data_IF_995655612346
#
_entry.id   IF_995655612346
#
_cell.length_a   1.000
_cell.length_b   1.000
_cell.length_c   1.000
_cell.angle_alpha   90.00
_cell.angle_beta   90.00
_cell.angle_gamma   90.00
#
_symmetry.space_group_name_H-M   'P 1'
#
loop_
_entity.id
_entity.type
_entity.pdbx_description
1 polymer ?
#
# COMPACT_ATOMS: atom_id res chain seq x y z
N UNK A 1 -3.00 9.55 12.51
CA UNK A 1 -3.00 10.53 11.55
C UNK A 1 -1.82 10.49 10.60
N UNK A 2 -1.39 11.05 10.07
CA UNK A 2 0.10 10.82 9.26
C UNK A 2 0.89 11.78 10.36
N UNK A 3 2.30 11.17 10.82
CA UNK A 3 3.18 11.54 11.50
C UNK A 3 3.42 13.27 11.09
N UNK A 4 2.96 14.03 12.38
CA UNK A 4 3.53 15.58 12.65
C UNK A 4 4.63 15.88 12.92
N UNK A 5 5.40 14.93 13.80
CA UNK A 5 6.51 15.13 14.77
C UNK A 5 7.20 14.00 14.63
N UNK A 6 8.67 14.10 13.67
CA UNK A 6 9.31 12.78 13.32
C UNK A 6 10.42 12.52 14.38
N UNK A 7 10.36 13.39 15.70
CA UNK A 7 11.21 13.08 16.44
C UNK A 7 10.59 12.48 17.50
N UNK A 8 9.39 13.08 17.90
CA UNK A 8 8.79 12.26 19.13
C UNK A 8 8.16 10.77 18.63
N UNK A 9 7.52 11.02 17.52
CA UNK A 9 7.22 9.74 16.79
C UNK A 9 8.95 8.83 16.90
N UNK A 10 9.71 8.80 16.38
CA UNK A 10 11.63 7.95 16.15
C UNK A 10 12.10 7.79 17.72
N UNK A 11 11.35 8.55 18.60
CA UNK A 11 11.77 8.75 20.30
C UNK A 11 13.03 8.86 20.35
N UNK A 12 13.77 9.73 19.13
CA UNK A 12 15.24 9.97 19.12
C UNK A 12 15.41 11.56 19.75
N UNK A 13 16.37 11.90 20.09
CA UNK A 13 17.01 13.77 20.35
C UNK A 13 17.28 14.33 19.47
N UNK A 14 17.44 15.50 19.10
CA UNK A 14 17.76 17.08 17.87
C UNK A 14 19.26 15.79 17.76
N UNK A 15 19.68 15.42 18.83
CA UNK A 15 21.29 15.66 18.96
C UNK A 15 21.50 14.43 18.29
N UNK A 16 20.60 12.81 18.26
CA UNK A 16 20.54 11.75 17.92
C UNK A 16 20.27 11.90 16.44
N UNK A 17 19.45 12.61 15.86
CA UNK A 17 19.09 12.80 14.26
C UNK A 17 19.67 13.08 13.59
N UNK A 18 20.51 14.47 14.28
CA UNK A 18 21.92 15.20 13.97
C UNK A 18 22.97 14.45 13.24
N UNK A 19 23.21 13.79 14.77
CA UNK A 19 24.57 12.66 14.11
C UNK A 19 24.19 11.39 13.30
N UNK A 20 22.81 10.84 13.58
CA UNK A 20 22.34 9.87 12.70
C UNK A 20 22.61 10.65 10.77
N UNK A 21 22.16 11.74 10.95
CA UNK A 21 22.04 12.88 9.45
C UNK A 21 23.91 12.69 8.89
N UNK A 22 24.89 12.56 9.81
CA UNK A 22 26.09 13.07 9.49
C UNK A 22 26.45 11.46 9.34
N UNK A 23 26.28 10.16 9.86
CA UNK A 23 26.98 9.34 9.51
C UNK A 23 26.29 8.71 8.31
N UNK A 24 25.03 9.21 7.79
CA UNK A 24 24.68 8.49 6.59
C UNK A 24 24.85 9.58 5.39
N UNK A 25 25.38 10.58 5.71
CA UNK A 25 26.15 11.19 4.93
C UNK A 25 27.90 10.71 4.66
N UNK A 26 28.64 10.40 5.38
CA UNK A 26 29.74 9.85 5.33
C UNK A 26 29.17 8.28 4.65
N UNK A 27 28.35 7.11 4.90
CA UNK A 27 27.52 6.23 4.10
C UNK A 27 28.16 6.38 2.70
N UNK A 28 27.24 7.42 2.67
CA UNK A 28 27.08 8.06 1.04
C UNK A 28 28.56 8.73 0.13
N UNK A 29 29.30 9.38 1.22
CA UNK A 29 30.55 9.95 1.13
C UNK A 29 31.52 8.70 0.57
N UNK A 30 31.76 7.64 1.23
CA UNK A 30 32.26 6.70 0.91
C UNK A 30 32.32 5.83 -0.26
N UNK A 31 30.58 5.25 -0.15
CA UNK A 31 30.69 4.79 -1.55
C UNK A 31 30.77 6.05 -2.95
N UNK A 32 30.27 6.98 -3.15
CA UNK A 32 30.52 8.07 -4.20
C UNK A 32 32.48 7.57 -4.18
N UNK A 33 33.49 7.88 -3.37
CA UNK A 33 34.86 7.89 -3.89
C UNK A 33 35.02 6.60 -3.77
N UNK A 34 34.44 5.81 -3.63
CA UNK A 34 34.36 3.86 -4.37
C UNK A 34 34.56 3.73 -5.54
N UNK A 35 33.68 4.68 -6.31
CA UNK A 35 33.05 4.60 -7.24
C UNK A 35 34.30 4.66 -8.94
N UNK A 36 34.54 2.97 -9.59
CA UNK A 36 35.27 2.95 -10.46
C UNK A 36 34.65 2.28 -11.63
N UNK A 37 36.26 1.16 -12.26
CA UNK A 37 35.58 0.88 -13.34
C UNK A 37 34.86 -0.87 -13.11
N UNK A 38 34.68 -1.14 -12.10
CA UNK A 38 33.81 -1.84 -11.73
C UNK A 38 31.83 -2.20 -12.42
N UNK A 39 31.76 -0.82 -11.26
CA UNK A 39 30.81 -0.57 -11.48
C UNK A 39 30.36 0.15 -12.73
N UNK A 40 31.36 0.99 -13.72
CA UNK A 40 31.00 1.40 -15.04
C UNK A 40 31.15 -0.32 -15.90
N UNK A 41 31.84 -1.39 -15.54
CA UNK A 41 31.92 -2.41 -16.19
C UNK A 41 30.17 -3.22 -15.76
N UNK A 42 29.79 -2.74 -14.89
CA UNK A 42 28.25 -3.75 -14.50
C UNK A 42 27.00 -3.32 -15.66
N UNK A 43 27.18 -1.64 -15.39
CA UNK A 43 26.52 -0.95 -16.80
C UNK A 43 26.53 -1.76 -17.89
N UNK A 44 28.02 -1.48 -18.39
CA UNK A 44 28.07 -1.36 -19.50
C UNK A 44 27.28 -2.85 -20.23
N UNK A 45 27.99 -4.01 -19.11
CA UNK A 45 27.46 -5.64 -19.09
C UNK A 45 26.08 -5.59 -19.16
N UNK A 46 25.38 -5.41 -18.34
CA UNK A 46 23.94 -4.70 -18.23
C UNK A 46 22.98 -5.14 -19.48
N UNK A 47 23.43 -3.18 -20.08
CA UNK A 47 23.07 -2.53 -21.18
C UNK A 47 23.32 -3.63 -22.50
N UNK A 48 24.84 -4.38 -22.68
CA UNK A 48 24.87 -5.62 -23.60
C UNK A 48 24.08 -6.66 -23.65
N UNK A 49 23.90 -7.42 -21.93
CA UNK A 49 23.07 -8.42 -22.14
C UNK A 49 21.49 -8.43 -22.21
N UNK A 50 21.24 -6.97 -21.59
CA UNK A 50 19.90 -6.74 -22.03
C UNK A 50 19.41 -6.82 -23.93
N UNK A 51 20.63 -6.08 -24.54
CA UNK A 51 20.28 -5.66 -25.97
C UNK A 51 20.33 -6.92 -26.35
N UNK A 52 21.24 -7.80 -26.06
CA UNK A 52 21.06 -9.21 -26.83
C UNK A 52 20.21 -10.54 -26.75
N UNK A 53 19.85 -9.90 -25.57
CA UNK A 53 18.46 -10.23 -24.69
C UNK A 53 17.12 -10.55 -25.91
N UNK A 54 17.19 -8.74 -26.01
CA UNK A 54 15.67 -8.29 -26.65
C UNK A 54 16.33 -8.91 -28.05
N UNK A 55 17.37 -8.61 -29.01
CA UNK A 55 17.46 -8.87 -30.27
C UNK A 55 17.27 -10.69 -30.57
N UNK A 56 17.56 -11.63 -29.35
CA UNK A 56 17.68 -12.96 -29.99
C UNK A 56 15.94 -13.59 -29.46
N UNK A 57 15.13 -12.64 -28.93
CA UNK A 57 14.09 -12.45 -28.52
C UNK A 57 13.25 -12.13 -29.99
N UNK A 58 13.56 -10.81 -30.00
CA UNK A 58 13.26 -10.69 -31.69
C UNK A 58 13.16 -11.63 -32.75
N UNK A 59 14.56 -11.90 -32.81
CA UNK A 59 14.85 -13.43 -33.95
C UNK A 59 14.58 -14.62 -33.54
N UNK A 60 13.81 -15.00 -32.64
CA UNK A 60 13.35 -16.02 -32.05
C UNK A 60 11.44 -15.94 -32.35
N UNK A 61 11.32 -14.81 -32.08
CA UNK A 61 9.83 -14.45 -32.79
C UNK A 61 9.58 -14.21 -34.26
N UNK A 62 10.65 -14.47 -35.21
CA UNK A 62 10.53 -14.54 -36.68
C UNK A 62 9.98 -16.25 -36.81
N UNK A 63 9.87 -17.08 -35.62
CA UNK A 63 9.54 -18.64 -35.87
C UNK A 63 8.69 -19.01 -34.76
N UNK A 64 8.03 -17.83 -34.26
CA UNK A 64 6.90 -17.94 -33.46
C UNK A 64 5.56 -18.96 -33.79
N UNK A 65 5.66 -19.20 -35.10
CA UNK A 65 4.22 -19.99 -35.75
C UNK A 65 4.50 -21.78 -35.04
N UNK A 66 5.84 -21.68 -33.99
CA UNK A 66 6.11 -22.69 -33.43
C UNK A 66 5.65 -22.26 -31.68
N UNK A 67 5.13 -22.99 -31.11
CA UNK A 67 4.74 -22.48 -29.83
C UNK A 67 5.77 -23.36 -29.18
N UNK A 68 6.69 -23.06 -29.02
CA UNK A 68 7.84 -23.43 -28.06
C UNK A 68 8.99 -21.92 -28.57
N UNK A 69 8.53 -21.80 -29.47
CA UNK A 69 9.44 -20.30 -30.12
C UNK A 69 8.79 -19.22 -29.90
N UNK A 70 7.66 -19.11 -29.43
CA UNK A 70 7.14 -18.51 -29.31
C UNK A 70 6.74 -18.15 -27.67
N UNK A 71 6.97 -19.04 -26.88
CA UNK A 71 7.20 -18.99 -25.43
C UNK A 71 8.49 -18.61 -24.92
N UNK A 72 9.69 -19.29 -25.52
CA UNK A 72 10.72 -18.43 -25.82
C UNK A 72 11.38 -17.53 -25.68
N UNK A 73 10.36 -16.78 -26.95
CA UNK A 73 10.87 -15.57 -27.52
C UNK A 73 10.52 -14.59 -26.31
N UNK A 74 8.93 -14.76 -26.45
CA UNK A 74 8.27 -13.94 -25.49
C UNK A 74 8.38 -13.82 -23.74
N UNK A 75 9.77 -15.00 -23.23
CA UNK A 75 10.11 -15.22 -21.99
C UNK A 75 10.92 -14.27 -21.94
N UNK A 76 12.23 -14.26 -22.92
CA UNK A 76 13.12 -13.79 -23.67
C UNK A 76 12.99 -12.10 -23.22
N UNK A 77 11.70 -11.83 -24.07
CA UNK A 77 11.22 -10.21 -24.30
C UNK A 77 10.86 -10.19 -23.03
N UNK A 78 10.01 -10.74 -22.68
CA UNK A 78 9.44 -10.08 -20.85
C UNK A 78 10.84 -9.61 -20.29
N UNK A 79 11.51 -10.80 -19.98
CA UNK A 79 12.75 -10.20 -19.45
C UNK A 79 13.75 -9.48 -19.72
N UNK A 80 14.03 -9.43 -20.49
CA UNK A 80 14.40 -8.01 -21.96
C UNK A 80 13.96 -6.48 -21.45
N UNK A 81 12.53 -6.72 -21.26
CA UNK A 81 12.06 -5.46 -20.88
C UNK A 81 12.00 -4.96 -19.67
N UNK A 82 11.95 -5.88 -18.70
CA UNK A 82 11.99 -5.65 -17.38
C UNK A 82 13.55 -5.53 -16.85
N UNK A 83 14.49 -5.85 -17.16
CA UNK A 83 15.72 -5.32 -16.96
C UNK A 83 16.11 -3.91 -17.85
N UNK A 84 15.53 -4.06 -18.68
CA UNK A 84 15.73 -2.33 -19.37
C UNK A 84 14.74 -1.36 -18.67
N UNK A 85 13.71 -1.80 -18.07
CA UNK A 85 12.72 -0.62 -17.60
C UNK A 85 13.21 -0.34 -16.18
N UNK A 86 13.54 -1.39 -15.27
CA UNK A 86 14.22 -1.56 -13.82
C UNK A 86 15.52 -1.73 -13.45
N UNK A 87 16.17 -2.00 -14.24
CA UNK A 87 17.78 -1.64 -14.08
C UNK A 87 19.05 -0.81 -14.80
N UNK A 88 18.25 -0.58 -16.19
CA UNK A 88 18.67 0.25 -17.12
C UNK A 88 17.61 1.38 -16.42
N UNK A 89 16.32 1.61 -17.39
CA UNK A 89 15.77 3.04 -17.72
C UNK A 89 15.40 3.47 -16.31
N UNK A 90 14.81 3.35 -15.14
CA UNK A 90 14.71 3.70 -14.19
C UNK A 90 16.29 4.44 -13.33
N UNK A 91 17.01 3.38 -13.30
CA UNK A 91 18.14 3.74 -12.19
C UNK A 91 19.06 4.85 -12.92
N UNK A 92 18.94 4.77 -14.99
CA UNK A 92 20.33 5.78 -15.56
C UNK A 92 19.02 6.97 -15.36
N UNK A 93 17.94 7.04 -15.48
CA UNK A 93 16.95 8.59 -15.41
C UNK A 93 17.15 9.16 -13.94
N UNK A 94 17.38 8.53 -12.72
CA UNK A 94 17.77 8.80 -11.11
C UNK A 94 19.31 9.25 -11.32
N UNK A 95 19.97 9.51 -12.71
CA UNK A 95 21.26 10.28 -12.19
C UNK A 95 22.36 9.41 -11.97
N UNK A 96 22.05 7.88 -11.78
CA UNK A 96 22.68 6.77 -10.76
C UNK A 96 24.44 6.53 -11.75
N UNK A 97 24.26 7.04 -12.74
CA UNK A 97 25.69 6.73 -13.73
C UNK A 97 26.28 7.65 -14.21
N UNK A 98 25.35 9.67 -14.31
CA UNK A 98 25.97 10.71 -14.54
C UNK A 98 27.40 10.91 -13.99
N UNK A 99 28.26 10.20 -13.12
CA UNK A 99 29.20 10.22 -12.64
C UNK A 99 30.14 9.75 -13.50
N UNK A 100 29.53 9.03 -14.19
CA UNK A 100 30.83 8.52 -15.59
C UNK A 100 31.32 9.61 -16.71
N UNK A 101 30.19 10.34 -16.77
CA UNK A 101 30.21 11.27 -17.91
C UNK A 101 30.18 10.59 -19.43
N UNK A 102 29.57 9.42 -19.56
CA UNK A 102 29.18 8.66 -20.54
C UNK A 102 27.96 9.69 -20.89
N UNK A 103 28.02 9.97 -22.44
CA UNK A 103 26.86 10.60 -23.25
C UNK A 103 25.68 9.28 -23.45
N UNK A 104 26.04 8.40 -23.38
CA UNK A 104 25.16 7.37 -24.08
C UNK A 104 24.64 6.77 -22.45
N UNK A 105 24.85 7.18 -21.67
CA UNK A 105 24.64 6.63 -20.25
C UNK A 105 24.63 7.07 -19.26
N UNK A 106 23.52 8.47 -19.53
CA UNK A 106 23.55 10.15 -18.73
C UNK A 106 21.50 9.98 -18.95
N UNK A 107 21.43 10.64 -17.45
CA UNK A 107 19.76 10.89 -17.13
C UNK A 107 19.47 11.72 -18.27
N UNK A 108 19.89 12.72 -18.66
CA UNK A 108 19.27 13.70 -19.84
C UNK A 108 19.20 13.19 -20.88
N UNK A 109 20.11 11.97 -21.45
CA UNK A 109 20.28 11.26 -22.74
C UNK A 109 19.40 9.95 -22.91
N UNK A 110 19.33 9.39 -22.14
CA UNK A 110 19.35 7.77 -21.85
C UNK A 110 17.06 8.20 -21.86
N UNK A 111 16.78 7.34 -22.96
CA UNK A 111 15.30 7.84 -23.13
C UNK A 111 14.69 6.11 -22.89
N UNK A 112 14.45 5.45 -21.94
CA UNK A 112 13.66 4.23 -21.86
C UNK A 112 12.79 3.69 -21.99
N UNK A 113 12.14 2.28 -21.96
CA UNK A 113 11.32 1.72 -22.86
C UNK A 113 10.16 1.99 -22.59
N UNK A 114 9.30 2.87 -22.23
CA UNK A 114 8.30 2.89 -21.76
C UNK A 114 7.48 3.83 -22.62
N UNK A 115 6.17 4.06 -22.46
CA UNK A 115 5.47 5.62 -22.99
C UNK A 115 5.39 6.68 -22.75
N UNK A 116 6.01 6.92 -21.10
CA UNK A 116 6.23 8.46 -20.98
C UNK A 116 7.64 8.83 -21.13
N UNK A 117 7.64 9.87 -21.25
CA UNK A 117 9.31 10.41 -21.73
C UNK A 117 10.26 10.58 -20.09
N UNK A 118 11.62 10.35 -20.34
CA UNK A 118 12.02 9.90 -18.95
C UNK A 118 12.22 11.22 -18.82
N UNK A 119 12.55 12.27 -19.40
CA UNK A 119 12.47 14.04 -18.80
C UNK A 119 11.30 14.33 -18.04
N UNK A 120 9.94 13.44 -18.53
CA UNK A 120 8.68 13.71 -17.56
C UNK A 120 8.85 12.90 -16.45
N UNK A 121 9.35 12.06 -16.54
CA UNK A 121 9.66 10.93 -15.48
C UNK A 121 10.28 11.70 -14.38
N UNK A 122 11.76 12.18 -14.94
CA UNK A 122 12.82 13.08 -13.84
C UNK A 122 11.70 14.37 -13.31
N UNK A 123 10.97 15.14 -13.85
CA UNK A 123 10.05 16.18 -13.30
C UNK A 123 8.93 15.56 -12.00
N UNK A 124 8.81 14.41 -12.68
CA UNK A 124 7.40 13.97 -11.46
C UNK A 124 7.67 13.19 -10.74
N UNK A 125 8.22 11.88 -10.37
CA UNK A 125 9.20 11.20 -9.73
C UNK A 125 10.39 11.55 -9.70
N UNK A 126 11.45 11.97 -9.50
CA UNK A 126 12.99 12.35 -8.89
C UNK A 126 12.32 13.96 -8.42
N UNK A 127 11.77 14.68 -8.71
CA UNK A 127 11.48 16.09 -7.75
C UNK A 127 10.51 15.50 -7.09
N UNK A 128 9.29 15.63 -7.77
CA UNK A 128 8.21 15.44 -6.56
C UNK A 128 8.16 14.09 -6.19
N UNK A 129 7.91 13.13 -6.12
CA UNK A 129 8.17 12.09 -5.31
C UNK A 129 9.74 12.01 -3.96
N UNK A 130 10.96 11.58 -4.17
CA UNK A 130 12.09 11.75 -3.56
C UNK A 130 11.89 12.39 -2.89
N UNK A 131 11.53 14.09 -3.20
CA UNK A 131 11.67 15.01 -2.15
C UNK A 131 10.57 14.94 -1.33
N UNK A 132 9.27 14.66 -1.70
CA UNK A 132 7.99 14.41 -0.58
C UNK A 132 8.00 13.15 -0.60
N UNK A 133 9.11 12.15 -0.23
CA UNK A 133 8.23 10.90 -0.47
C UNK A 133 7.13 10.67 0.62
N UNK A 134 6.40 10.20 0.78
CA UNK A 134 4.84 10.00 1.43
C UNK A 134 4.18 10.86 2.71
N UNK A 135 4.47 12.20 1.81
CA UNK A 135 3.68 13.36 2.34
C UNK A 135 2.98 13.30 1.68
N UNK A 136 2.07 14.04 2.68
CA UNK A 136 0.65 13.59 2.11
C UNK A 136 0.29 14.78 1.49
N UNK A 137 -0.64 14.84 0.36
CA UNK A 137 -0.80 15.96 -0.36
C UNK A 137 0.54 16.73 -1.26
N UNK A 138 1.46 16.70 -1.02
CA UNK A 138 3.29 16.64 -2.07
C UNK A 138 3.08 15.39 -2.42
N UNK A 139 3.50 14.20 -2.11
CA UNK A 139 3.74 13.28 -2.75
C UNK A 139 2.79 12.46 -4.11
N UNK A 140 2.57 13.26 -5.18
CA UNK A 140 1.84 12.38 -6.49
C UNK A 140 1.79 11.04 -6.17
N UNK A 141 2.76 10.01 -5.67
CA UNK A 141 3.15 8.94 -6.20
C UNK A 141 2.29 7.82 -5.06
N UNK A 142 1.71 8.66 -3.85
CA UNK A 142 0.78 8.35 -2.84
C UNK A 142 -0.51 7.85 -3.96
N UNK A 143 -1.05 6.75 -3.56
CA UNK A 143 -1.81 6.26 -4.72
C UNK A 143 -2.35 6.68 -6.14
N UNK A 144 -1.22 7.07 -6.43
CA UNK A 144 -1.57 7.51 -8.41
C UNK A 144 -2.47 8.20 -8.82
N UNK A 145 -2.72 8.82 -7.52
CA UNK A 145 -4.26 9.73 -7.68
C UNK A 145 -5.49 8.98 -8.09
N UNK A 146 -5.56 7.62 -8.15
CA UNK A 146 -6.91 6.99 -8.16
C UNK A 146 -7.09 5.96 -7.06
N UNK A 147 -5.69 5.19 -6.45
CA UNK A 147 -5.65 4.80 -5.13
C UNK A 147 -6.03 5.59 -3.75
N UNK A 148 -6.45 5.09 -3.04
CA UNK A 148 -6.62 5.70 -1.42
C UNK A 148 -5.99 5.02 -0.71
N UNK A 149 -4.50 5.20 -0.22
CA UNK A 149 -3.22 4.43 0.06
C UNK A 149 -3.33 5.00 1.77
N UNK A 150 -4.07 5.77 2.62
CA UNK A 150 -4.28 5.79 3.63
C UNK A 150 -5.62 6.80 4.00
N UNK A 151 -6.08 6.19 5.47
CA UNK A 151 -6.86 6.95 5.59
C UNK A 151 -7.32 8.15 6.57
N UNK A 152 -5.83 9.01 6.32
CA UNK A 152 -5.85 10.43 5.74
C UNK A 152 -6.64 11.06 5.06
N UNK A 153 -6.59 10.44 4.16
CA UNK A 153 -7.37 10.86 2.99
C UNK A 153 -8.74 10.95 3.11
N UNK A 154 -9.69 11.50 3.09
CA UNK A 154 -11.08 11.77 3.22
C UNK A 154 -11.70 10.11 2.21
N UNK A 155 -12.62 9.27 2.87
CA UNK A 155 -13.37 8.52 1.83
C UNK A 155 -13.97 9.12 0.97
N UNK A 156 -14.22 8.34 -0.47
CA UNK A 156 -15.12 8.89 -1.49
C UNK A 156 -15.88 7.82 -1.91
N UNK A 157 -17.32 7.44 -2.38
CA UNK A 157 -17.87 6.53 -3.51
C UNK A 157 -17.15 5.88 -4.51
N UNK A 158 -16.53 7.25 -4.90
CA UNK A 158 -15.30 5.85 -6.25
C UNK A 158 -14.30 4.93 -5.46
N UNK A 159 -14.07 5.40 -4.75
CA UNK A 159 -13.17 4.16 -3.69
C UNK A 159 -13.54 2.85 -3.92
N UNK A 160 -14.89 2.39 -3.53
CA UNK A 160 -15.31 1.25 -3.80
C UNK A 160 -15.04 0.38 -4.78
N UNK A 161 -14.58 1.03 -5.93
CA UNK A 161 -14.22 0.27 -7.06
C UNK A 161 -12.94 0.16 -7.48
N UNK A 162 -11.58 0.97 -6.54
CA UNK A 162 -10.18 0.95 -5.94
C UNK A 162 -9.89 -0.52 -6.35
N UNK A 163 -10.79 -1.67 -5.95
CA UNK A 163 -9.82 -2.97 -6.35
C UNK A 163 -9.88 -3.32 -7.60
N UNK A 164 -11.05 -2.56 -8.31
CA UNK A 164 -10.55 -3.24 -10.00
C UNK A 164 -9.71 -2.16 -10.47
N UNK A 165 -10.07 -0.74 -9.99
CA UNK A 165 -8.99 0.07 -10.91
C UNK A 165 -7.91 -0.36 -10.45
N UNK A 166 -7.10 -0.93 -9.46
CA UNK A 166 -5.66 -1.27 -8.86
C UNK A 166 -5.29 -2.50 -10.03
N UNK A 167 -6.29 -3.28 -10.44
CA UNK A 167 -6.18 -4.20 -11.45
C UNK A 167 -5.78 -3.81 -12.66
N UNK A 168 -6.49 -2.67 -13.31
CA UNK A 168 -6.37 -2.07 -14.12
C UNK A 168 -4.97 -0.97 -14.07
N UNK A 169 -4.85 -0.82 -13.42
CA UNK A 169 -3.26 0.19 -12.85
C UNK A 169 -2.05 -1.07 -13.15
N UNK A 170 -2.19 -1.84 -11.98
CA UNK A 170 -1.35 -3.40 -12.85
C UNK A 170 -1.55 -3.55 -13.79
N UNK A 171 -1.88 -3.97 -14.64
CA UNK A 171 -1.81 -4.33 -15.91
C UNK A 171 -1.22 -3.45 -16.70
N UNK A 172 -1.67 -1.60 -16.68
CA UNK A 172 -1.35 -0.96 -17.78
C UNK A 172 -0.58 0.31 -17.01
N UNK A 173 0.16 -0.09 -16.16
CA UNK A 173 1.14 0.54 -15.02
C UNK A 173 2.11 1.68 -15.58
N UNK A 174 2.84 1.46 -16.81
CA UNK A 174 3.18 2.02 -17.60
C UNK A 174 2.35 3.12 -18.18
N UNK A 175 1.29 3.13 -18.49
CA UNK A 175 0.33 4.32 -18.73
C UNK A 175 0.34 4.89 -17.44
N UNK A 176 -0.37 4.40 -16.58
CA UNK A 176 -0.21 5.06 -15.30
C UNK A 176 0.59 5.75 -15.18
N UNK A 177 1.94 5.10 -14.96
CA UNK A 177 2.91 6.37 -14.55
C UNK A 177 2.79 7.72 -15.44
N UNK A 178 2.99 7.68 -17.07
CA UNK A 178 3.23 8.83 -17.88
C UNK A 178 2.04 9.25 -18.37
N UNK A 179 0.79 8.73 -17.62
CA UNK A 179 -0.03 9.55 -17.85
C UNK A 179 -0.24 11.05 -16.48
N UNK A 180 0.52 10.00 -15.38
CA UNK A 180 0.37 10.99 -14.26
C UNK A 180 1.69 12.15 -14.53
N UNK A 181 2.94 11.30 -14.80
CA UNK A 181 4.20 12.15 -15.15
C UNK A 181 3.63 13.41 -16.18
N UNK A 182 2.85 13.43 -16.86
CA UNK A 182 2.20 14.18 -18.14
C UNK A 182 0.84 15.48 -16.95
N UNK A 183 0.72 14.75 -16.02
CA UNK A 183 -0.21 15.44 -15.30
C UNK A 183 1.07 16.51 -14.37
N UNK A 184 1.77 15.81 -13.56
CA UNK A 184 2.69 16.52 -12.87
C UNK A 184 3.10 17.69 -13.69
N UNK A 185 3.63 17.40 -14.57
CA UNK A 185 4.46 18.44 -15.36
C UNK A 185 3.99 19.84 -16.10
N UNK A 186 2.56 19.31 -16.33
CA UNK A 186 1.57 20.08 -17.20
C UNK A 186 1.18 21.05 -15.46
N UNK A 187 1.13 20.54 -14.14
CA UNK A 187 0.59 21.18 -13.18
C UNK A 187 1.97 22.23 -12.56
N UNK A 188 3.20 21.54 -12.49
CA UNK A 188 4.21 22.31 -12.65
C UNK A 188 4.65 23.62 -13.67
N UNK A 189 4.28 23.34 -14.78
CA UNK A 189 4.22 24.17 -15.83
C UNK A 189 3.14 25.35 -15.73
N UNK A 190 2.40 24.75 -15.18
CA UNK A 190 1.12 25.91 -15.13
C UNK A 190 0.05 25.79 -16.41
N UNK A 191 0.14 24.88 -16.98
CA UNK A 191 -0.46 24.12 -18.14
C UNK A 191 -1.81 23.73 -17.92
N UNK A 192 -3.38 24.54 -18.48
CA UNK A 192 -4.34 23.63 -17.64
C UNK A 192 -4.88 22.27 -18.91
N UNK A 193 -5.19 21.18 -18.04
CA UNK A 193 -5.59 20.16 -18.35
C UNK A 193 -6.37 20.21 -19.85
N UNK A 194 -6.73 21.35 -19.90
CA UNK A 194 -7.89 21.24 -21.63
C UNK A 194 -7.13 21.55 -22.29
N UNK A 195 -5.89 22.37 -22.19
CA UNK A 195 -4.80 22.82 -23.35
C UNK A 195 -4.35 21.47 -23.45
N UNK A 196 -5.11 20.93 -25.09
CA UNK A 196 -4.53 19.51 -25.00
C UNK A 196 -3.11 19.88 -26.77
N UNK A 197 -3.13 20.93 -27.36
CA UNK A 197 -1.83 21.14 -27.84
C UNK A 197 -0.65 21.58 -27.30
N UNK A 198 -0.23 21.49 -26.02
CA UNK A 198 0.96 21.99 -25.26
C UNK A 198 1.93 21.29 -25.69
N UNK A 199 2.94 21.80 -25.22
CA UNK A 199 4.80 21.03 -25.43
C UNK A 199 4.31 19.58 -25.17
N UNK A 200 4.14 19.98 -23.21
CA UNK A 200 4.03 19.03 -22.67
C UNK A 200 3.26 17.50 -23.11
N UNK A 201 1.62 17.47 -24.09
CA UNK A 201 1.40 16.60 -24.48
C UNK A 201 1.95 16.42 -26.03
N UNK A 202 2.64 17.19 -26.91
CA UNK A 202 3.39 16.74 -28.14
C UNK A 202 4.46 15.88 -27.52
N UNK A 203 5.41 16.21 -26.75
CA UNK A 203 6.27 14.89 -26.41
C UNK A 203 5.65 13.76 -26.05
N UNK A 204 5.18 13.87 -24.68
CA UNK A 204 4.42 12.53 -24.41
C UNK A 204 3.47 12.16 -25.82
N UNK A 205 2.50 12.51 -26.72
CA UNK A 205 1.78 11.74 -27.64
C UNK A 205 3.06 11.42 -28.91
N UNK A 206 4.24 11.84 -29.07
CA UNK A 206 5.11 11.71 -30.17
C UNK A 206 5.82 10.72 -29.53
N UNK A 207 6.38 10.65 -27.86
CA UNK A 207 7.15 9.00 -27.34
C UNK A 207 6.01 8.38 -27.36
N UNK A 208 4.84 8.20 -26.98
CA UNK A 208 3.69 6.52 -26.61
C UNK A 208 3.58 6.31 -27.86
N UNK A 209 2.97 7.42 -28.94
CA UNK A 209 3.20 7.04 -30.61
C UNK A 209 4.60 6.30 -31.34
N UNK A 210 5.28 6.53 -30.83
CA UNK A 210 6.89 5.84 -31.82
C UNK A 210 6.84 4.22 -30.63
N UNK A 211 6.59 4.47 -29.53
CA UNK A 211 6.34 3.02 -28.78
C UNK A 211 5.65 2.17 -28.98
N UNK A 212 4.38 2.80 -29.10
CA UNK A 212 2.86 1.49 -29.60
C UNK A 212 3.14 1.77 -31.21
N UNK A 213 3.83 2.45 -31.87
CA UNK A 213 4.38 1.84 -33.63
C UNK A 213 4.96 1.05 -33.43
N UNK A 214 6.42 0.78 -32.55
CA UNK A 214 7.71 0.18 -32.64
C UNK A 214 6.68 -1.63 -32.07
N UNK A 215 6.24 -1.49 -30.85
CA UNK A 215 5.62 -2.80 -30.62
C UNK A 215 4.14 -3.60 -31.10
N UNK A 216 3.75 -2.44 -31.90
CA UNK A 216 2.39 -2.96 -32.44
C UNK A 216 2.38 -3.19 -34.02
N UNK A 217 3.00 -2.33 -34.67
CA UNK A 217 3.28 -2.41 -36.00
C UNK A 217 4.54 -2.79 -36.62
N UNK A 218 5.80 -1.91 -35.95
CA UNK A 218 6.96 -2.43 -36.62
C UNK A 218 7.10 -4.07 -36.21
N UNK A 219 7.35 -4.08 -35.38
CA UNK A 219 7.71 -5.69 -35.00
C UNK A 219 7.16 -6.23 -35.64
N UNK A 220 5.52 -6.50 -35.59
CA UNK A 220 4.97 -7.36 -36.13
C UNK A 220 4.80 -7.72 -37.48
N UNK A 221 5.01 -6.74 -38.37
CA UNK A 221 5.36 -6.52 -39.69
C UNK A 221 6.70 -6.91 -39.87
N UNK A 222 7.43 -6.87 -39.26
CA UNK A 222 8.92 -7.40 -39.72
C UNK A 222 8.85 -9.22 -39.24
N UNK A 223 7.79 -9.68 -38.95
CA UNK A 223 8.38 -10.83 -38.76
C UNK A 223 6.83 -11.80 -39.95
N UNK A 224 6.54 -11.41 -40.43
CA UNK A 224 6.03 -11.21 -41.97
C UNK A 224 4.60 -12.35 -41.59
N UNK A 225 4.72 -13.41 -42.14
CA UNK A 225 3.86 -14.47 -41.46
C UNK A 225 3.09 -14.74 -40.11
N UNK A 226 4.18 -14.28 -38.97
CA UNK A 226 3.82 -14.20 -37.93
C UNK A 226 3.70 -13.43 -36.64
N UNK A 227 3.11 -12.48 -37.53
CA UNK A 227 2.65 -10.99 -37.10
C UNK A 227 1.71 -10.95 -35.78
N UNK A 228 0.79 -12.38 -36.06
CA UNK A 228 -0.19 -11.99 -34.80
C UNK A 228 0.92 -12.92 -33.41
N UNK A 229 1.44 -13.59 -34.14
CA UNK A 229 2.13 -14.28 -32.84
C UNK A 229 2.94 -13.40 -31.98
N UNK A 230 3.86 -12.24 -32.82
CA UNK A 230 4.86 -11.40 -32.34
C UNK A 230 3.62 -10.15 -31.76
N UNK A 231 2.42 -9.85 -32.10
CA UNK A 231 1.50 -8.94 -31.64
C UNK A 231 1.34 -9.62 -30.01
N UNK A 232 1.15 -10.92 -29.97
CA UNK A 232 0.45 -11.25 -28.71
C UNK A 232 2.19 -11.43 -28.22
N UNK A 233 2.46 -11.70 -28.15
CA UNK A 233 4.13 -11.91 -27.55
C UNK A 233 4.44 -10.17 -27.03
N UNK A 234 4.46 -9.34 -27.72
CA UNK A 234 5.01 -7.70 -27.75
C UNK A 234 3.42 -7.16 -26.22
N UNK A 235 2.36 -7.70 -26.45
CA UNK A 235 1.29 -7.51 -25.49
C UNK A 235 1.91 -8.43 -24.14
N UNK A 236 1.95 -9.49 -24.45
CA UNK A 236 2.11 -10.24 -22.88
C UNK A 236 3.34 -9.69 -22.71
N UNK A 237 4.47 -9.81 -23.49
CA UNK A 237 5.71 -8.64 -22.36
C UNK A 237 5.43 -7.76 -22.01
N UNK A 238 5.03 -6.33 -22.82
CA UNK A 238 4.56 -5.55 -21.55
C UNK A 238 3.68 -5.65 -20.51
N UNK A 239 2.64 -6.46 -20.80
CA UNK A 239 1.74 -6.99 -19.63
C UNK A 239 2.89 -7.28 -18.40
N UNK A 240 3.55 -8.25 -18.50
CA UNK A 240 4.17 -8.95 -17.67
C UNK A 240 5.30 -8.39 -17.15
N UNK A 241 6.17 -7.14 -17.59
CA UNK A 241 6.67 -6.04 -17.33
C UNK A 241 5.90 -5.16 -16.05
N UNK A 242 4.78 -4.48 -16.65
CA UNK A 242 3.64 -3.62 -16.04
C UNK A 242 3.18 -4.48 -14.66
N UNK A 243 2.63 -5.80 -14.56
CA UNK A 243 2.79 -6.82 -13.13
C UNK A 243 3.91 -6.99 -12.58
N UNK A 244 5.49 -6.89 -12.89
CA UNK A 244 6.18 -6.47 -12.48
C UNK A 244 6.71 -5.46 -11.74
N UNK A 245 6.54 -4.47 -12.33
CA UNK A 245 6.82 -3.02 -12.15
C UNK A 245 5.85 -3.04 -11.19
N UNK A 246 4.83 -2.34 -11.01
CA UNK A 246 3.61 -2.42 -10.33
C UNK A 246 4.02 -3.27 -9.00
N UNK A 247 4.12 -4.39 -9.14
CA UNK A 247 4.57 -5.08 -7.45
C UNK A 247 6.12 -4.92 -6.52
N UNK A 248 7.14 -4.39 -7.69
CA UNK A 248 7.97 -3.95 -7.02
C UNK A 248 8.28 -2.78 -6.34
N UNK A 249 7.31 -1.65 -7.10
CA UNK A 249 7.34 -0.41 -6.48
C UNK A 249 6.42 -0.52 -5.79
N UNK A 250 5.20 -1.20 -5.34
CA UNK A 250 4.18 -1.34 -4.94
C UNK A 250 5.02 -1.62 -3.52
N UNK A 251 5.50 -2.52 -3.55
CA UNK A 251 5.92 -3.35 -2.21
C UNK A 251 7.31 -2.28 -1.22
N UNK A 252 7.45 -1.40 -2.12
CA UNK A 252 8.71 -0.52 -1.46
C UNK A 252 7.66 0.66 -0.65
N UNK A 253 6.43 1.47 -1.02
CA UNK A 253 6.07 2.46 -0.56
C UNK A 253 4.95 2.27 0.39
N UNK A 254 3.95 0.87 0.28
CA UNK A 254 2.53 1.18 1.07
C UNK A 254 2.55 0.22 1.71
N UNK A 255 3.59 -0.96 1.84
CA UNK A 255 3.50 -2.19 3.02
C UNK A 255 2.90 -1.50 4.70
N UNK A 256 2.45 -2.46 5.86
CA UNK A 256 2.81 -1.84 7.02
C UNK A 256 4.21 -1.26 7.52
N UNK A 257 4.60 -0.28 8.10
CA UNK A 257 6.01 0.38 8.14
C UNK A 257 6.59 0.83 7.01
N UNK A 258 5.76 1.65 6.33
CA UNK A 258 6.30 2.63 5.31
C UNK A 258 5.22 3.67 6.04
N UNK A 259 5.62 4.44 6.55
CA UNK A 259 4.69 5.90 6.89
C UNK A 259 4.75 6.36 6.42
N UNK A 260 3.42 7.93 6.87
CA UNK A 260 2.81 9.06 6.40
C UNK A 260 3.26 10.05 7.02
N UNK A 261 3.66 11.34 6.10
CA UNK A 261 3.95 12.35 6.86
C UNK A 261 3.10 13.34 6.83
N UNK A 262 2.80 15.05 7.16
CA UNK A 262 2.43 16.07 6.75
C UNK A 262 3.34 16.62 6.25
N UNK A 263 2.62 17.91 5.60
CA UNK A 263 3.15 19.14 5.09
C UNK A 263 4.03 20.19 5.97
N UNK A 264 3.71 19.97 7.34
CA UNK A 264 4.19 20.29 8.52
C UNK A 264 5.34 19.69 9.28
N UNK A 265 5.37 18.66 8.72
CA UNK A 265 6.57 17.67 9.48
C UNK A 265 7.79 18.14 8.48
N UNK A 266 7.42 17.90 7.20
CA UNK A 266 8.14 18.48 5.70
C UNK A 266 8.96 19.79 6.03
N UNK A 267 7.90 21.03 5.91
CA UNK A 267 8.37 22.24 6.36
C UNK A 267 9.15 22.80 6.94
N UNK A 268 9.65 22.25 7.98
CA UNK A 268 10.77 22.95 9.02
C UNK A 268 11.87 21.30 9.33
N UNK A 269 11.40 20.29 8.34
CA UNK A 269 12.64 19.43 8.37
C UNK A 269 14.57 19.77 7.81
N UNK A 270 14.78 19.28 9.19
CA UNK A 270 16.80 19.26 8.67
C UNK A 270 16.89 18.26 7.90
N UNK A 271 18.15 18.38 7.54
CA UNK A 271 18.86 16.98 6.84
C UNK A 271 18.65 16.09 7.45
N UNK A 272 19.29 15.40 8.76
CA UNK A 272 18.82 14.17 9.68
C UNK A 272 17.20 13.90 9.22
N UNK A 273 16.15 14.69 9.59
CA UNK A 273 14.89 14.49 9.74
C UNK A 273 14.48 14.20 8.47
N UNK A 274 15.00 14.76 7.35
CA UNK A 274 15.10 14.40 5.76
C UNK A 274 15.16 12.56 5.80
N UNK A 275 16.31 12.34 6.16
CA UNK A 275 17.01 11.07 6.32
C UNK A 275 16.16 9.99 6.93
N UNK A 276 15.40 10.65 7.71
CA UNK A 276 14.72 9.74 8.93
C UNK A 276 13.38 9.52 8.48
N UNK A 277 13.15 10.27 7.73
CA UNK A 277 11.87 10.73 6.92
C UNK A 277 11.66 9.61 5.29
N UNK A 278 13.04 9.47 4.91
CA UNK A 278 13.15 8.86 3.63
C UNK A 278 13.04 7.05 4.30
N UNK A 279 13.68 6.63 5.41
CA UNK A 279 13.94 5.35 5.60
C UNK A 279 12.55 4.90 6.46
N UNK A 280 12.17 5.62 7.51
CA UNK A 280 10.53 5.15 7.93
C UNK A 280 9.70 5.44 6.66
N UNK A 281 9.73 6.27 5.93
CA UNK A 281 8.20 6.16 4.52
C UNK A 281 8.68 5.10 3.73
N UNK A 282 9.65 4.22 3.46
CA UNK A 282 9.80 3.30 2.69
C UNK A 282 10.22 1.61 3.31
N UNK A 283 9.74 0.77 2.44
CA UNK A 283 10.10 -0.12 3.23
C UNK A 283 10.78 -1.65 2.06
N UNK A 284 11.70 -2.59 2.44
CA UNK A 284 12.53 -3.14 1.65
C UNK A 284 11.46 -4.72 1.47
N UNK A 285 12.53 -5.54 0.90
CA UNK A 285 11.90 -6.59 0.50
C UNK A 285 13.14 -7.77 -0.13
N UNK A 286 13.30 -8.94 0.82
CA UNK A 286 14.33 -9.86 1.02
C UNK A 286 14.50 -10.16 -0.61
N UNK A 287 15.35 -10.32 -1.48
CA UNK A 287 16.01 -10.68 -2.33
C UNK A 287 17.09 -10.99 -2.43
N UNK A 288 17.39 -12.96 -3.40
CA UNK A 288 18.63 -13.18 -3.92
C UNK A 288 19.24 -12.49 -5.06
N UNK A 289 20.17 -12.58 -5.83
CA UNK A 289 20.83 -11.98 -6.21
C UNK A 289 20.32 -11.89 -7.72
N UNK A 290 19.58 -12.86 -8.45
CA UNK A 290 18.90 -12.61 -9.73
C UNK A 290 17.70 -11.87 -9.59
N UNK A 291 16.87 -12.08 -8.20
CA UNK A 291 15.47 -11.50 -7.83
C UNK A 291 15.71 -9.61 -7.80
N UNK A 292 17.40 -9.24 -6.64
CA UNK A 292 17.78 -7.66 -6.94
C UNK A 292 17.67 -7.42 -8.18
N UNK A 293 18.18 -7.98 -9.07
CA UNK A 293 18.89 -7.09 -10.22
C UNK A 293 17.80 -7.28 -11.59
N UNK A 294 16.73 -8.00 -11.41
CA UNK A 294 15.42 -8.17 -11.81
C UNK A 294 14.43 -7.02 -11.65
N UNK A 295 14.73 -6.42 -9.82
CA UNK A 295 14.16 -5.57 -9.52
C UNK A 295 14.98 -4.50 -10.01
N UNK A 296 15.54 -4.27 -10.39
CA UNK A 296 16.52 -3.02 -10.23
C UNK A 296 17.17 -2.67 -9.38
N UNK A 297 17.44 -3.49 -8.46
CA UNK A 297 17.39 -3.34 -6.92
C UNK A 297 17.04 -2.57 -5.95
N UNK A 298 15.31 -2.38 -6.45
CA UNK A 298 14.34 -1.59 -5.30
C UNK A 298 13.81 -2.78 -4.67
N UNK A 299 14.71 -3.85 -4.35
CA UNK A 299 14.35 -4.95 -2.95
C UNK A 299 15.03 -4.00 -1.60
N UNK A 300 15.98 -2.56 -1.99
CA UNK A 300 16.46 -2.06 -1.33
C UNK A 300 15.76 -0.63 -1.29
N UNK A 301 14.66 -0.63 -0.91
CA UNK A 301 14.02 0.86 -1.70
C UNK A 301 14.40 2.14 -0.43
N UNK A 302 14.77 1.16 0.79
CA UNK A 302 15.45 2.37 1.24
C UNK A 302 16.67 3.03 1.21
N UNK A 303 17.18 2.09 0.62
CA UNK A 303 18.92 2.65 0.53
C UNK A 303 18.40 3.69 -0.79
N UNK A 304 17.46 3.68 -1.60
CA UNK A 304 17.04 3.95 -3.03
C UNK A 304 16.55 4.89 -2.67
N UNK A 305 15.86 5.45 -1.30
CA UNK A 305 15.39 6.75 -1.00
C UNK A 305 16.43 8.16 -0.08
N UNK A 306 17.58 6.88 0.21
CA UNK A 306 18.19 7.68 0.97
C UNK A 306 19.31 7.85 0.55
N UNK A 307 19.78 7.52 -0.97
CA UNK A 307 20.84 8.10 -1.98
C UNK A 307 20.32 7.40 -3.08
N UNK A 308 19.08 8.36 -3.77
CA UNK A 308 18.65 7.77 -5.18
C UNK A 308 19.44 7.47 -6.67
N UNK A 309 20.50 8.66 -6.61
CA UNK A 309 21.95 9.05 -7.87
C UNK A 309 22.76 8.13 -7.58
N UNK A 310 22.79 7.01 -6.08
CA UNK A 310 24.12 6.26 -6.39
C UNK A 310 23.80 5.13 -7.02
N UNK A 311 24.74 3.97 -7.51
CA UNK A 311 25.08 3.36 -8.43
C UNK A 311 23.66 1.85 -7.78
N UNK A 312 22.67 1.55 -8.08
CA UNK A 312 21.72 0.18 -7.69
C UNK A 312 22.97 -1.01 -7.36
N UNK A 313 23.94 -1.43 -8.19
CA UNK A 313 24.48 -2.32 -7.30
C UNK A 313 25.45 -2.70 -6.42
N UNK A 314 25.68 -0.67 -5.83
CA UNK A 314 25.94 -0.13 -4.29
C UNK A 314 25.17 -0.50 -3.42
N UNK A 315 23.66 -0.86 -3.57
CA UNK A 315 23.40 -0.81 -2.56
C UNK A 315 22.92 -2.24 -1.86
N UNK A 316 23.03 -3.64 -1.72
CA UNK A 316 23.46 -4.42 -0.73
C UNK A 316 24.64 -4.04 -0.06
N UNK A 317 26.01 -3.31 -0.52
CA UNK A 317 26.95 -2.81 0.20
C UNK A 317 26.60 -1.65 1.45
N UNK A 318 25.66 -1.11 1.04
CA UNK A 318 24.80 0.22 2.00
C UNK A 318 23.82 -0.03 2.78
N UNK A 319 23.35 -1.21 2.12
CA UNK A 319 22.07 -1.81 3.12
C UNK A 319 22.39 -2.22 4.49
N UNK A 320 23.82 -2.99 4.11
CA UNK A 320 24.78 -3.62 5.37
C UNK A 320 24.74 -2.13 6.55
N UNK A 321 25.58 -1.15 6.13
CA UNK A 321 25.88 0.32 6.76
C UNK A 321 24.71 0.81 7.56
N UNK A 322 23.35 0.95 6.29
CA UNK A 322 22.23 1.29 7.31
C UNK A 322 21.25 0.48 8.21
N UNK A 323 21.79 -0.94 8.01
CA UNK A 323 21.25 -1.62 9.17
C UNK A 323 21.97 -1.50 10.41
N UNK A 324 22.83 -1.41 10.25
CA UNK A 324 23.88 -1.10 11.66
C UNK A 324 23.41 0.17 12.38
N UNK A 325 23.04 1.11 11.52
CA UNK A 325 22.56 2.61 12.11
C UNK A 325 21.55 2.24 12.60
N UNK A 326 20.43 1.52 11.66
CA UNK A 326 18.98 1.32 12.18
C UNK A 326 19.03 0.71 13.72
N UNK A 327 20.24 -0.58 13.98
CA UNK A 327 20.41 -0.90 15.70
C UNK A 327 21.49 -0.04 16.42
N UNK A 328 21.94 0.29 15.89
CA UNK A 328 22.46 2.08 16.39
C UNK A 328 21.87 2.67 17.39
N UNK A 329 20.45 3.25 16.41
CA UNK A 329 19.35 4.67 16.56
C UNK A 329 18.22 3.66 17.32
N UNK A 330 17.98 2.25 17.88
CA UNK A 330 16.93 1.58 17.58
C UNK A 330 15.61 1.64 16.64
N UNK A 331 16.14 1.99 15.60
CA UNK A 331 14.94 2.37 14.40
C UNK A 331 13.98 1.16 13.95
N UNK A 332 13.43 0.92 13.51
CA UNK A 332 13.16 -0.18 12.26
C UNK A 332 13.78 -0.13 10.99
N UNK A 333 13.79 -1.54 10.68
CA UNK A 333 14.41 -1.50 9.35
C UNK A 333 13.11 -2.48 8.49
N UNK A 334 12.59 -2.02 7.84
CA UNK A 334 11.18 -2.31 7.62
C UNK A 334 11.42 -3.44 6.22
N UNK A 335 11.42 -4.28 6.23
CA UNK A 335 11.56 -5.57 5.62
C UNK A 335 10.80 -6.74 5.80
N UNK A 336 10.81 -7.31 4.69
CA UNK A 336 9.91 -8.73 4.51
C UNK A 336 10.14 -9.67 3.40
N UNK A 337 9.91 -10.65 3.26
CA UNK A 337 9.50 -10.96 1.91
C UNK A 337 9.07 -10.47 0.72
N UNK A 338 8.68 -10.02 -0.80
CA UNK A 338 8.00 -9.82 -1.67
C UNK A 338 6.62 -10.24 -1.68
N UNK A 339 6.01 -11.55 -1.73
CA UNK A 339 5.03 -11.92 -0.93
C UNK A 339 3.51 -10.81 -0.09
N UNK A 340 4.95 -11.21 1.17
CA UNK A 340 4.18 -10.67 2.61
C UNK A 340 3.90 -8.73 2.35
N UNK A 341 5.24 -8.13 1.44
CA UNK A 341 5.18 -7.17 1.58
C UNK A 341 3.84 -6.35 0.60
N UNK A 342 4.06 -7.21 -0.72
CA UNK A 342 2.15 -7.22 -1.48
C UNK A 342 1.36 -7.14 -1.47
N UNK A 343 1.35 -8.15 -0.42
CA UNK A 343 -0.36 -8.24 0.10
C UNK A 343 -0.38 -7.55 1.33
N UNK A 344 0.44 -6.70 2.60
CA UNK A 344 0.36 -5.81 2.77
C UNK A 344 -0.35 -4.82 2.25
N UNK A 345 0.29 -4.07 1.68
CA UNK A 345 -0.22 -3.35 0.50
C UNK A 345 -1.29 -3.52 -0.18
N UNK A 346 -1.38 -4.95 -1.05
CA UNK A 346 -3.03 -5.35 -1.30
C UNK A 346 -4.19 -5.40 -0.41
N UNK A 347 -3.74 -5.65 0.94
CA UNK A 347 -4.66 -5.65 1.88
C UNK A 347 -5.13 -4.30 1.96
N UNK A 348 -4.63 -3.24 2.46
CA UNK A 348 -4.79 -1.79 2.42
C UNK A 348 -5.62 -1.88 1.48
N UNK A 349 -5.23 -1.49 0.26
CA UNK A 349 -6.14 -1.01 -1.00
C UNK A 349 -7.89 -1.74 -1.09
N UNK A 350 -8.02 -2.45 -0.53
CA UNK A 350 -8.71 -3.81 -0.37
C UNK A 350 -9.63 -2.95 0.80
N UNK A 351 -8.99 -2.73 1.84
CA UNK A 351 -9.62 -2.33 3.10
C UNK A 351 -9.83 -1.29 3.23
N UNK A 352 -9.37 0.01 2.68
CA UNK A 352 -9.62 1.53 2.21
C UNK A 352 -10.21 1.59 1.15
N UNK A 353 -11.39 0.75 0.81
CA UNK A 353 -12.11 0.93 -0.52
C UNK A 353 -13.48 1.36 0.14
N UNK A 354 -13.66 0.66 1.04
CA UNK A 354 -14.98 0.17 2.26
C UNK A 354 -15.09 1.94 2.87
N UNK A 355 -16.08 2.05 3.12
CA UNK A 355 -16.24 3.46 4.10
C UNK A 355 -15.58 3.10 5.50
N UNK A 356 -15.40 4.62 6.18
CA UNK A 356 -14.81 4.23 7.24
C UNK A 356 -15.50 3.85 8.91
N UNK A 357 -16.40 4.03 8.56
CA UNK A 357 -17.34 3.23 9.90
C UNK A 357 -17.22 1.74 9.96
N UNK A 358 -16.21 1.03 8.81
CA UNK A 358 -16.34 -0.26 8.88
C UNK A 358 -14.67 0.04 9.32
N UNK A 359 -13.94 0.55 9.74
CA UNK A 359 -12.26 0.50 10.39
C UNK A 359 -12.69 0.44 11.95
N UNK A 360 -12.07 -0.20 12.24
CA UNK A 360 -11.72 -0.84 13.93
C UNK A 360 -10.57 0.02 14.54
N UNK A 361 -9.38 0.58 13.71
CA UNK A 361 -8.22 1.41 14.18
C UNK A 361 -8.76 2.77 13.92
N UNK A 362 -7.87 4.06 14.35
CA UNK A 362 -8.09 5.32 14.33
C UNK A 362 -7.07 5.46 13.67
N UNK A 363 -6.85 6.31 13.02
CA UNK A 363 -5.45 6.69 12.11
C UNK A 363 -4.15 6.87 12.79
N UNK A 364 -3.65 7.07 14.39
CA UNK A 364 -2.80 6.91 15.01
C UNK A 364 -2.03 5.84 15.35
N UNK A 365 -3.15 4.64 15.33
CA UNK A 365 -2.91 3.00 15.21
C UNK A 365 -2.75 2.28 14.13
N UNK A 366 -3.39 2.62 12.92
CA UNK A 366 -3.40 1.93 11.87
C UNK A 366 -2.10 0.80 11.21
N UNK A 367 -2.22 -0.43 10.70
CA UNK A 367 -1.20 -0.97 10.23
C UNK A 367 -0.34 0.08 9.00
N UNK A 368 -1.31 -0.04 8.08
CA UNK A 368 -1.39 1.14 6.89
C UNK A 368 -0.71 2.58 7.18
N UNK A 369 -0.83 3.35 8.44
CA UNK A 369 -0.37 4.59 8.63
C UNK A 369 -0.34 4.69 10.20
N UNK A 370 0.67 5.61 10.72
CA UNK A 370 0.39 5.70 12.01
C UNK A 370 1.01 7.30 13.13
N UNK A 371 0.53 7.61 13.79
CA UNK A 371 1.30 8.78 14.62
C UNK A 371 2.13 8.70 15.58
N UNK A 372 2.51 9.82 15.71
CA UNK A 372 3.18 9.60 17.36
C UNK A 372 2.23 9.53 18.65
N UNK A 373 0.83 10.47 18.45
CA UNK A 373 -0.12 9.59 19.20
C UNK A 373 -0.38 8.21 19.65
N UNK A 374 0.17 7.16 18.36
CA UNK A 374 0.17 5.78 19.42
C UNK A 374 0.69 5.43 20.52
N UNK A 375 1.62 6.45 20.54
CA UNK A 375 2.17 6.04 22.07
C UNK A 375 1.83 7.10 23.08
N UNK A 376 0.50 8.27 22.91
CA UNK A 376 0.64 8.51 23.98
C UNK A 376 -0.47 8.06 25.32
N UNK A 377 0.19 8.01 26.55
CA UNK A 377 -0.25 7.29 27.62
C UNK A 377 0.84 6.35 27.90
N UNK A 378 1.66 5.56 26.91
CA UNK A 378 2.76 5.07 27.65
C UNK A 378 3.45 5.78 28.30
N UNK A 379 4.20 5.35 29.44
CA UNK A 379 5.41 6.11 30.12
C UNK A 379 6.42 5.86 28.80
N UNK A 380 7.02 7.10 28.79
CA UNK A 380 8.22 6.79 28.22
C UNK A 380 9.21 5.67 29.16
N UNK A 381 9.83 4.85 29.27
CA UNK A 381 10.20 4.30 29.69
C UNK A 381 11.57 5.06 29.73
N UNK A 382 12.51 5.22 30.78
CA UNK A 382 13.91 5.35 31.71
C UNK A 382 14.56 4.53 30.35
N UNK A 383 15.67 5.44 30.00
CA UNK A 383 17.01 5.01 28.96
C UNK A 383 17.43 3.40 30.23
N UNK A 384 17.32 2.48 28.93
CA UNK A 384 17.83 0.69 29.45
C UNK A 384 18.68 1.14 30.67
N UNK A 385 18.11 0.29 31.35
CA UNK A 385 19.52 0.02 32.77
C UNK A 385 20.82 -0.50 32.57
N UNK A 386 20.79 -1.10 30.81
CA UNK A 386 22.36 -1.29 29.94
C UNK A 386 22.92 -0.02 29.42
N UNK A 387 22.47 0.91 29.19
CA UNK A 387 22.95 1.59 28.27
C UNK A 387 22.78 1.86 26.97
N UNK A 388 21.84 1.09 26.28
CA UNK A 388 21.20 1.01 25.14
C UNK A 388 20.46 2.08 24.74
N UNK A 389 20.29 2.60 23.57
CA UNK A 389 19.55 3.50 23.11
C UNK A 389 18.34 3.12 22.77
N UNK A 390 17.18 3.66 23.11
CA UNK A 390 15.68 3.40 23.03
C UNK A 390 15.08 4.03 22.18
N UNK A 391 14.74 3.88 21.14
CA UNK A 391 14.46 4.24 19.66
C UNK A 391 12.53 4.00 19.42
N UNK A 392 12.65 3.86 18.54
CA UNK A 392 11.13 3.82 17.60
C UNK A 392 10.99 2.17 17.98
N UNK A 393 11.89 1.18 17.42
CA UNK A 393 11.58 -0.16 17.71
C UNK A 393 11.24 -0.67 18.63
N UNK A 394 11.62 -0.31 20.02
CA UNK A 394 12.02 -0.82 20.81
C UNK A 394 10.13 -0.24 21.71
N UNK A 395 10.00 1.23 21.30
CA UNK A 395 8.99 1.25 21.40
C UNK A 395 7.66 0.93 20.89
N UNK A 396 7.89 0.74 19.15
CA UNK A 396 6.90 0.08 19.01
C UNK A 396 6.07 -1.49 19.51
N UNK A 397 7.13 -1.59 19.66
CA UNK A 397 7.27 -3.58 20.39
C UNK A 397 6.31 -3.08 21.80
N UNK A 398 6.42 -2.32 22.82
CA UNK A 398 5.48 -2.03 24.14
C UNK A 398 4.63 -1.73 23.66
N UNK A 399 4.32 -0.62 22.53
CA UNK A 399 2.93 -0.47 21.81
C UNK A 399 2.28 -1.53 21.57
N UNK A 400 2.30 -2.41 20.96
CA UNK A 400 2.08 -3.59 20.51
C UNK A 400 1.99 -4.82 22.02
N UNK A 401 2.53 -4.38 22.81
CA UNK A 401 2.14 -5.66 24.04
C UNK A 401 1.04 -4.24 24.87
N UNK A 402 1.09 -3.03 25.45
CA UNK A 402 0.13 -2.32 25.52
C UNK A 402 -1.49 -2.65 24.39
N UNK A 403 -1.03 -2.66 23.54
CA UNK A 403 -2.43 -2.96 22.96
C UNK A 403 -2.99 -4.09 22.72
N UNK A 404 -2.35 -5.28 22.89
CA UNK A 404 -2.80 -6.41 23.14
C UNK A 404 -3.48 -6.64 24.45
N UNK A 405 -2.75 -6.18 25.70
CA UNK A 405 -3.60 -6.11 27.23
C UNK A 405 -4.94 -5.42 27.14
N UNK A 406 -4.77 -4.34 26.21
CA UNK A 406 -5.90 -3.70 25.92
C UNK A 406 -6.72 -3.98 25.73
N UNK A 407 -6.96 -4.91 24.72
CA UNK A 407 -7.68 -6.02 23.67
C UNK A 407 -8.18 -7.01 24.47
N UNK A 408 -7.48 -7.37 25.40
CA UNK A 408 -8.19 -8.51 26.38
C UNK A 408 -8.69 -7.85 27.50
N UNK A 409 -8.55 -6.80 27.95
CA UNK A 409 -9.17 -6.08 28.86
C UNK A 409 -10.40 -5.96 28.38
N UNK A 410 -10.76 -5.26 27.08
CA UNK A 410 -12.09 -4.85 26.31
C UNK A 410 -12.95 -6.55 26.17
N UNK A 411 -12.04 -7.32 26.13
CA UNK A 411 -13.27 -8.22 25.62
C UNK A 411 -12.92 -9.39 27.15
N UNK A 412 -12.76 -9.32 27.70
CA UNK A 412 -12.88 -9.48 28.90
C UNK A 412 -14.25 -8.89 29.73
N UNK A 413 -13.93 -7.43 29.75
CA UNK A 413 -15.33 -6.34 30.04
C UNK A 413 -16.40 -6.96 29.50
N UNK A 414 -16.57 -7.47 27.89
CA UNK A 414 -17.41 -7.73 26.69
C UNK A 414 -18.09 -8.59 27.48
N UNK A 415 -17.20 -9.52 27.96
CA UNK A 415 -17.96 -11.09 28.07
C UNK A 415 -18.77 -10.70 29.39
N UNK A 416 -17.85 -9.89 30.42
CA UNK A 416 -18.95 -9.90 31.68
C UNK A 416 -19.84 -8.78 31.51
N UNK A 417 -20.25 -7.81 30.71
CA UNK A 417 -21.40 -7.33 30.42
C UNK A 417 -22.29 -8.08 29.22
N UNK A 418 -21.68 -9.38 28.32
CA UNK A 418 -22.34 -10.29 27.87
C UNK A 418 -23.46 -10.77 28.98
N UNK A 419 -22.77 -11.71 29.74
CA UNK A 419 -22.89 -12.41 31.11
C UNK A 419 -24.18 -12.26 31.71
N UNK A 420 -23.84 -10.71 32.28
CA UNK A 420 -25.17 -9.67 32.84
C UNK A 420 -26.20 -9.64 32.52
N UNK A 421 -26.07 -9.20 31.15
CA UNK A 421 -27.21 -8.87 30.34
C UNK A 421 -28.13 -10.73 30.10
N UNK A 422 -27.31 -11.28 30.05
CA UNK A 422 -27.90 -12.79 30.02
C UNK A 422 -28.50 -13.08 31.42
N UNK A 423 -28.08 -12.86 32.38
CA UNK A 423 -28.86 -12.66 33.52
C UNK A 423 -30.14 -11.85 34.07
N UNK A 424 -29.72 -10.87 33.40
CA UNK A 424 -30.90 -9.73 33.36
C UNK A 424 -32.16 -10.25 32.49
N UNK A 425 -31.80 -10.97 31.37
CA UNK A 425 -32.80 -11.32 30.36
C UNK A 425 -33.49 -12.72 31.24
N UNK A 426 -32.97 -13.48 31.66
CA UNK A 426 -33.53 -14.67 32.14
C UNK A 426 -34.30 -13.84 33.66
N UNK A 427 -33.70 -13.48 34.25
CA UNK A 427 -34.66 -12.45 35.32
C UNK A 427 -36.31 -11.59 34.96
N UNK A 428 -36.28 -10.96 34.17
CA UNK A 428 -37.00 -10.47 33.05
C UNK A 428 -38.17 -11.59 32.95
N UNK A 429 -37.57 -13.00 32.18
CA UNK A 429 -38.22 -13.43 31.53
C UNK A 429 -38.87 -14.53 33.15
N UNK A 430 -38.34 -14.76 33.65
CA UNK A 430 -38.90 -15.20 34.80
C UNK A 430 -40.32 -14.10 35.56
N UNK A 431 -40.14 -13.21 35.56
CA UNK A 431 -40.95 -12.12 36.11
C UNK A 431 -42.20 -12.24 35.22
N UNK A 432 -41.96 -12.02 33.63
CA UNK A 432 -42.49 -12.16 33.00
C UNK A 432 -43.63 -13.80 32.95
N UNK A 433 -43.22 -14.37 32.74
CA UNK A 433 -43.95 -15.97 32.77
C UNK A 433 -44.68 -15.79 34.44
N UNK A 434 -44.17 -15.59 35.41
CA UNK A 434 -45.03 -15.39 36.92
C UNK A 434 -46.05 -14.45 36.31
N UNK A 435 -46.22 -13.42 35.77
CA UNK A 435 -47.19 -12.31 35.86
C UNK A 435 -48.15 -13.38 34.50
N UNK A 436 -47.80 -13.78 33.74
CA UNK A 436 -48.54 -14.86 32.48
C UNK A 436 -49.40 -15.67 33.78
N UNK A 437 -48.85 -16.37 34.59
CA UNK A 437 -49.32 -17.48 35.45
C UNK A 437 -50.26 -16.62 36.26
N UNK A 438 -50.05 -15.47 36.83
CA UNK A 438 -51.07 -15.03 37.64
C UNK A 438 -52.52 -14.62 37.11
N UNK A 439 -51.93 -14.07 35.68
CA UNK A 439 -53.05 -13.42 34.51
C UNK A 439 -54.17 -15.05 34.17
N UNK A 440 -53.35 -15.83 34.06
CA UNK A 440 -54.38 -17.07 33.68
C UNK A 440 -54.75 -17.60 34.53
N UNK A 441 -54.13 -17.76 35.65
CA UNK A 441 -55.57 -17.88 37.22
C UNK A 441 -56.40 -17.27 37.46
N UNK A 442 -55.87 -15.64 37.41
CA UNK A 442 -57.27 -14.70 37.59
C UNK A 442 -58.00 -15.25 36.77
N UNK A 443 -58.14 -15.08 35.33
CA UNK A 443 -58.99 -15.78 34.11
C UNK A 443 -59.81 -16.79 34.38
N UNK A 444 -59.04 -17.86 34.97
CA UNK A 444 -59.74 -19.37 35.50
C UNK A 444 -60.50 -19.00 36.34
N UNK A 445 -60.16 -17.99 37.44
CA UNK A 445 -61.01 -17.68 38.67
C UNK A 445 -62.39 -17.21 38.09
N UNK A 446 -62.00 -15.80 37.39
CA UNK A 446 -63.33 -15.22 36.82
C UNK A 446 -64.02 -16.40 35.67
N UNK A 447 -63.69 -17.23 34.82
CA UNK A 447 -64.70 -18.26 34.20
C UNK A 447 -65.13 -18.93 35.29
N UNK A 448 -64.28 -19.60 36.28
CA UNK A 448 -65.44 -19.97 36.93
C UNK A 448 -66.41 -19.58 38.04
N UNK A 449 -66.66 -18.39 38.49
CA UNK A 449 -67.37 -17.18 39.10
C UNK A 449 -68.75 -17.17 38.01
N UNK A 450 -67.77 -16.93 36.30
CA UNK A 450 -68.98 -16.43 35.49
C UNK A 450 -70.04 -18.00 35.44
N UNK A 451 -69.14 -19.22 35.55
CA UNK A 451 -69.80 -20.19 35.27
C UNK A 451 -70.69 -21.10 36.23
N UNK A 452 -70.24 -20.30 37.35
CA UNK A 452 -71.25 -20.42 39.08
C UNK A 452 -72.67 -19.77 38.89
N UNK A 453 -72.31 -18.15 38.59
CA UNK A 453 -73.22 -17.48 38.02
C UNK A 453 -74.21 -17.98 36.93
N UNK A 454 -74.02 -18.94 35.95
CA UNK A 454 -74.60 -19.18 35.17
C UNK A 454 -75.56 -20.30 34.99
N UNK A 455 -74.99 -21.53 35.98
CA UNK A 455 -75.84 -22.45 36.74
C UNK A 455 -76.64 -22.18 37.52
N UNK A 456 -76.64 -20.94 38.47
CA UNK A 456 -77.58 -20.58 39.48
C UNK A 456 -78.70 -19.93 38.62
N UNK A 457 -78.11 -19.46 37.02
CA UNK A 457 -79.16 -18.65 37.03
C UNK A 457 -79.96 -19.60 35.80
N UNK A 458 -79.33 -20.61 35.31
CA UNK A 458 -80.34 -21.86 34.81
C UNK A 458 -80.98 -22.48 35.48
N UNK A 459 -80.25 -22.64 36.80
CA UNK A 459 -81.34 -23.02 38.12
C UNK A 459 -82.61 -22.24 38.35
N UNK A 460 -82.46 -21.20 38.83
CA UNK A 460 -83.82 -19.91 38.62
C UNK A 460 -84.15 -19.85 37.64
N UNK A 461 -83.87 -20.21 36.73
CA UNK A 461 -84.62 -20.25 35.19
C UNK A 461 -85.69 -21.91 35.07
N UNK A 462 -85.15 -22.86 35.90
CA UNK A 462 -85.98 -24.22 35.95
C UNK A 462 -86.57 -23.52 36.92
N UNK A 463 -86.53 -23.22 38.10
CA UNK A 463 -87.42 -22.97 39.09
C UNK A 463 -88.82 -22.73 38.18
N UNK A 464 -88.43 -21.13 37.90
CA UNK A 464 -89.55 -20.28 37.47
C UNK A 464 -90.00 -21.20 36.04
N UNK A 465 -89.58 -21.90 35.56
CA UNK A 465 -89.94 -22.51 34.04
C UNK A 465 -90.99 -23.79 35.10
N UNK A 466 -90.74 -24.53 36.27
CA UNK A 466 -91.50 -25.48 36.98
C UNK A 466 -93.05 -24.66 37.76
N UNK A 467 -92.51 -23.67 38.00
CA UNK A 467 -93.12 -22.74 38.48
C UNK A 467 -94.99 -22.02 37.71
N UNK A 468 -94.84 -22.12 36.43
CA UNK A 468 -95.03 -21.82 35.24
C UNK A 468 -95.42 -22.78 34.58
N UNK A 469 -95.27 -24.09 34.64
CA UNK A 469 -96.33 -25.20 34.44
C UNK A 469 -97.22 -25.34 35.56
N UNK A 470 -97.13 -24.90 36.68
CA UNK A 470 -98.03 -25.37 37.79
C UNK A 470 -98.60 -24.75 37.57
N UNK A 471 -98.63 -23.20 37.23
CA UNK A 471 -99.57 -22.48 36.99
C UNK A 471 -100.68 -22.08 35.41
N UNK A 472 -100.39 -23.36 34.61
CA UNK A 472 -101.31 -23.76 33.39
C UNK A 472 -101.71 -25.06 33.85
N UNK A 473 -102.19 -25.60 34.44
CA UNK A 473 -102.31 -27.04 35.06
C UNK A 473 -103.44 -26.96 36.18
N UNK A 474 -104.11 -25.75 36.24
CA UNK A 474 -105.23 -25.08 37.13
C UNK A 474 -105.70 -24.24 36.20
#
# INVERSE_FOLDING_TARGET
>A
MAITDIKAFAHLTAADIETLGQELDAVRRDVELSLGERDANYIRRTIRAQRTLEAVARVTLAASRNRWAWLAGTGMLSVAKIIENMELGHNISHGQWDWMNDPEIHSSTWEWDMTGTSGQWKRAHNYSHHTYTNVLGKDEDLGFGILRMTRDEQWRPIHLVQPLANLVLAATFEWGIALHDLSAEKAQLDVPRTQVLSEPNKSFFRKAGRQVAKDFLIYPLLTGPAWKQTLKANATANLVRNLWAYAVIFCGHFPDGAEKFTEEQFATETRGEWYLRQMLGSANFQAGPAMAFLSGNLCYQIEHHLFPDIPSNRYPEIAVKVRELCDKYDLPYTTGSLGKQYLLAFRTIHKLALPDRFLRRTADDAPETSSERKFSGLVPALPGADGRHRGLRSALAEAKVALREKARAEQEALREARAALRVKAQAEREVLREASAALQDRAREEGQVLRRRALRERALWRVRRRQRSRRLGE
#
